data_IF_776791885822
#
_entry.id   IF_776791885822
#
_cell.length_a   1.000
_cell.length_b   1.000
_cell.length_c   1.000
_cell.angle_alpha   90.00
_cell.angle_beta   90.00
_cell.angle_gamma   90.00
#
_symmetry.space_group_name_H-M   'P 1'
#
loop_
_entity.id
_entity.type
_entity.pdbx_description
1 polymer ?
#
# COMPACT_ATOMS: atom_id res chain seq x y z
N UNK A 1 -8.27 49.75 20.06
CA UNK A 1 -9.55 48.71 19.95
C UNK A 1 -10.30 48.89 18.26
N UNK A 2 -10.10 49.09 17.46
CA UNK A 2 -10.56 49.59 15.85
C UNK A 2 -12.14 48.68 15.35
N UNK A 3 -12.87 48.96 15.63
CA UNK A 3 -14.13 48.18 15.59
C UNK A 3 -14.07 48.13 13.73
N UNK A 4 -13.58 46.91 13.37
CA UNK A 4 -13.88 46.77 11.64
C UNK A 4 -15.24 47.29 11.24
N UNK A 5 -15.92 48.42 10.69
CA UNK A 5 -17.11 48.37 9.98
C UNK A 5 -17.35 47.05 9.09
N UNK A 6 -18.32 45.98 9.81
CA UNK A 6 -18.82 44.97 8.93
C UNK A 6 -19.53 45.32 7.59
N UNK A 7 -18.98 46.10 6.85
CA UNK A 7 -19.51 45.88 5.60
C UNK A 7 -20.34 44.83 4.72
N UNK A 8 -21.15 45.47 4.86
CA UNK A 8 -22.07 43.93 4.55
C UNK A 8 -22.42 43.56 2.98
N UNK A 9 -21.35 42.60 3.03
CA UNK A 9 -21.30 42.53 1.16
C UNK A 9 -22.37 41.33 1.14
N UNK A 10 -23.82 42.05 0.35
CA UNK A 10 -24.57 40.95 -0.18
C UNK A 10 -25.24 39.88 0.87
N UNK A 11 -26.36 40.30 1.33
CA UNK A 11 -27.24 39.57 1.73
C UNK A 11 -27.50 38.19 0.90
N UNK A 12 -27.05 36.89 1.49
CA UNK A 12 -27.02 35.69 0.33
C UNK A 12 -28.60 35.34 0.24
N UNK A 13 -29.55 35.59 -0.96
CA UNK A 13 -30.30 35.54 -1.21
C UNK A 13 -31.16 34.12 -0.79
N UNK A 14 -30.82 33.53 -0.97
CA UNK A 14 -30.79 31.61 -0.61
C UNK A 14 -29.29 31.09 -0.78
N UNK A 15 -29.60 29.87 0.50
CA UNK A 15 -28.61 28.94 0.53
C UNK A 15 -27.89 28.30 -0.19
N UNK A 16 -28.23 28.46 -1.87
CA UNK A 16 -27.55 28.21 -3.09
C UNK A 16 -27.31 28.68 -3.78
N UNK A 17 -26.82 30.75 -3.18
CA UNK A 17 -26.55 31.13 -3.81
C UNK A 17 -25.25 31.90 -3.98
N UNK A 18 -24.59 32.21 -5.38
CA UNK A 18 -23.17 32.39 -5.17
C UNK A 18 -23.37 33.59 -4.39
N UNK A 19 -21.64 33.63 -3.93
CA UNK A 19 -20.86 35.05 -3.08
C UNK A 19 -20.75 35.72 -4.13
N UNK A 20 -20.78 37.10 -3.30
CA UNK A 20 -20.18 38.30 -4.64
C UNK A 20 -18.40 37.92 -4.72
N UNK A 21 -18.10 38.23 -5.56
CA UNK A 21 -16.72 37.94 -5.82
C UNK A 21 -16.08 38.94 -5.32
N UNK A 22 -16.42 40.05 -4.90
CA UNK A 22 -16.23 40.81 -4.20
C UNK A 22 -15.45 40.70 -2.76
N UNK A 23 -16.45 39.89 -1.87
CA UNK A 23 -16.42 39.32 -0.78
C UNK A 23 -15.18 37.89 -0.50
N UNK A 24 -15.43 37.40 -1.65
CA UNK A 24 -14.31 36.12 -1.89
C UNK A 24 -13.28 36.67 -2.16
N UNK A 25 -12.55 37.84 -2.82
CA UNK A 25 -11.59 38.29 -2.98
C UNK A 25 -10.70 39.03 -1.37
N UNK A 26 -11.72 39.65 -0.85
CA UNK A 26 -11.51 40.18 0.62
C UNK A 26 -10.43 39.27 1.87
N UNK A 27 -11.86 38.20 1.72
CA UNK A 27 -11.70 37.02 2.83
C UNK A 27 -10.09 36.22 2.51
N UNK A 28 -10.19 36.02 1.09
CA UNK A 28 -8.99 35.58 0.55
C UNK A 28 -7.54 36.48 1.36
N UNK A 29 -7.21 37.94 0.80
CA UNK A 29 -6.43 38.51 1.03
C UNK A 29 -6.33 38.46 2.61
N UNK A 30 -7.57 38.77 3.09
CA UNK A 30 -7.52 38.70 4.93
C UNK A 30 -6.68 37.38 5.30
N UNK A 31 -7.03 36.30 5.05
CA UNK A 31 -6.56 34.82 5.47
C UNK A 31 -5.01 34.71 4.98
N UNK A 32 -4.62 35.62 3.81
CA UNK A 32 -3.34 35.53 3.08
C UNK A 32 -2.26 36.57 4.11
N UNK A 33 -3.19 37.48 4.68
CA UNK A 33 -2.22 38.54 5.61
C UNK A 33 -2.36 37.89 7.32
N UNK A 34 -2.53 36.68 7.33
CA UNK A 34 -2.52 35.91 8.16
C UNK A 34 -3.83 35.55 9.59
N UNK A 35 -5.41 35.85 9.07
CA UNK A 35 -6.23 35.62 9.03
C UNK A 35 -6.23 34.40 9.78
N UNK A 36 -6.88 33.23 10.76
CA UNK A 36 -7.11 31.83 10.80
C UNK A 36 -8.01 31.97 10.18
N UNK A 37 -8.41 30.84 9.13
CA UNK A 37 -9.61 30.78 8.93
C UNK A 37 -10.48 29.90 9.45
N UNK A 38 -10.66 29.71 10.79
CA UNK A 38 -11.73 29.76 11.70
C UNK A 38 -12.12 30.81 12.06
N UNK A 39 -11.07 31.77 12.28
CA UNK A 39 -11.57 33.15 12.78
C UNK A 39 -12.65 33.85 11.35
N UNK A 40 -11.91 33.55 10.22
CA UNK A 40 -12.65 34.40 9.12
C UNK A 40 -14.27 33.78 8.68
N UNK A 41 -13.92 32.16 8.93
CA UNK A 41 -16.07 31.70 9.14
C UNK A 41 -16.84 32.32 10.28
N UNK A 42 -16.17 32.95 11.34
CA UNK A 42 -16.53 33.05 12.63
C UNK A 42 -16.98 34.74 12.30
N UNK A 43 -16.51 35.43 11.45
CA UNK A 43 -16.54 36.52 11.16
C UNK A 43 -17.44 37.02 9.93
N UNK A 44 -17.44 35.99 9.39
CA UNK A 44 -17.73 36.09 8.02
C UNK A 44 -19.08 35.31 8.27
N UNK A 45 -19.57 34.74 8.96
CA UNK A 45 -20.94 33.61 8.50
C UNK A 45 -20.38 32.20 7.84
N UNK A 46 -19.29 32.08 7.30
CA UNK A 46 -19.24 31.22 6.27
C UNK A 46 -18.77 29.91 7.01
N UNK A 47 -19.56 28.69 5.84
CA UNK A 47 -19.73 27.58 6.34
C UNK A 47 -18.22 26.74 6.04
N UNK A 48 -17.76 25.99 6.83
CA UNK A 48 -16.52 25.28 6.94
C UNK A 48 -15.77 24.96 6.08
N UNK A 49 -16.47 24.46 4.88
CA UNK A 49 -15.79 24.15 3.35
C UNK A 49 -16.02 25.39 2.52
N UNK A 50 -16.49 26.36 2.40
CA UNK A 50 -16.76 27.26 1.87
C UNK A 50 -15.66 28.20 1.48
N UNK A 51 -14.47 28.24 2.26
CA UNK A 51 -13.12 28.95 2.35
C UNK A 51 -12.35 27.81 1.35
N UNK A 52 -12.17 26.89 1.42
CA UNK A 52 -11.04 25.41 1.19
C UNK A 52 -11.35 25.94 -0.01
N UNK A 53 -12.38 26.22 -1.17
CA UNK A 53 -12.83 25.98 -2.75
C UNK A 53 -12.40 27.55 -3.02
N UNK A 54 -12.65 28.60 -2.18
CA UNK A 54 -12.21 30.07 -2.27
C UNK A 54 -10.90 30.18 -2.33
N UNK A 55 -9.83 29.84 -1.29
CA UNK A 55 -8.73 29.54 -1.40
C UNK A 55 -7.89 28.64 -2.25
N UNK A 56 -8.43 27.76 -3.01
CA UNK A 56 -8.40 26.95 -3.78
C UNK A 56 -8.07 27.52 -5.13
N UNK A 57 -9.54 28.55 -5.21
CA UNK A 57 -9.61 29.28 -6.72
C UNK A 57 -8.79 30.41 -6.91
N UNK A 58 -8.82 31.29 -5.85
CA UNK A 58 -8.05 32.64 -5.79
C UNK A 58 -7.00 32.55 -4.80
N UNK A 59 -6.58 31.81 -3.93
CA UNK A 59 -5.69 32.14 -3.02
C UNK A 59 -4.20 32.12 -4.37
N UNK A 60 -2.99 32.90 -3.86
CA UNK A 60 -2.22 33.02 -3.90
C UNK A 60 -1.17 31.91 -4.68
N UNK A 61 -0.49 32.00 -5.66
CA UNK A 61 0.51 30.63 -5.87
C UNK A 61 1.25 30.09 -4.33
N UNK A 62 1.41 31.19 -4.16
CA UNK A 62 1.98 30.72 -2.34
C UNK A 62 1.70 30.11 -1.97
N UNK A 63 0.27 30.45 -1.48
CA UNK A 63 -0.44 29.89 -0.59
C UNK A 63 -1.00 28.31 -1.35
N UNK A 64 -1.13 28.16 -2.36
CA UNK A 64 -1.58 26.61 -3.08
C UNK A 64 -0.73 25.73 -2.49
N UNK A 65 0.83 26.22 -3.13
CA UNK A 65 1.82 25.68 -2.18
C UNK A 65 2.44 24.97 -1.24
N UNK A 66 1.68 25.67 -0.12
CA UNK A 66 2.05 25.55 1.45
C UNK A 66 0.87 24.23 1.76
N UNK A 67 -0.19 25.08 1.05
CA UNK A 67 -1.57 24.03 1.17
C UNK A 67 -1.79 22.77 0.92
N UNK A 68 -1.04 22.85 -0.45
CA UNK A 68 -0.97 21.53 -1.38
C UNK A 68 -0.13 20.37 -0.02
N UNK A 69 -1.26 19.58 0.83
CA UNK A 69 -0.72 18.29 1.32
C UNK A 69 0.49 17.98 0.63
N UNK A 70 2.54 18.04 0.94
CA UNK A 70 2.95 17.29 0.20
C UNK A 70 2.48 15.84 -0.18
N UNK A 71 2.27 15.90 -1.28
CA UNK A 71 2.25 14.40 -2.40
C UNK A 71 3.28 13.62 -2.57
N UNK A 72 3.28 12.39 -1.79
CA UNK A 72 3.97 11.40 -2.83
C UNK A 72 3.71 11.00 -3.39
N UNK A 73 4.29 10.96 -4.67
CA UNK A 73 4.39 9.47 -5.65
C UNK A 73 3.63 8.27 -5.04
N UNK A 74 2.80 7.07 -5.50
CA UNK A 74 2.68 5.86 -5.05
C UNK A 74 4.04 5.49 -5.74
N UNK A 75 4.91 5.49 -6.72
CA UNK A 75 6.30 4.84 -6.76
C UNK A 75 7.31 5.25 -5.54
N UNK A 76 7.23 6.68 -4.96
CA UNK A 76 7.90 6.88 -3.86
C UNK A 76 7.74 6.43 -2.69
N UNK A 77 6.32 5.73 -2.16
CA UNK A 77 5.11 5.17 -1.60
C UNK A 77 5.90 3.56 -1.54
N UNK A 78 6.07 3.50 -2.46
CA UNK A 78 6.37 1.63 -2.58
C UNK A 78 7.84 1.63 -2.09
N UNK A 79 8.23 2.08 -2.85
CA UNK A 79 9.65 2.35 -2.76
C UNK A 79 10.53 2.21 -1.31
N UNK A 80 9.85 3.31 -0.27
CA UNK A 80 9.54 3.58 1.19
C UNK A 80 9.45 2.48 1.76
N UNK A 81 8.18 1.68 1.60
CA UNK A 81 7.18 0.71 2.16
C UNK A 81 8.38 -0.66 2.01
N UNK A 82 8.80 -1.16 0.66
CA UNK A 82 9.38 -1.85 0.39
C UNK A 82 10.89 -2.26 1.30
N UNK A 83 11.72 -0.88 1.19
CA UNK A 83 12.90 -0.93 2.57
C UNK A 83 12.43 -1.10 3.87
N UNK A 84 11.49 -0.51 3.95
CA UNK A 84 10.84 -1.02 5.61
C UNK A 84 10.89 -2.29 5.76
N UNK A 85 9.81 -3.48 5.17
CA UNK A 85 9.48 -4.52 4.87
C UNK A 85 10.81 -5.37 5.35
N UNK A 86 11.56 -5.19 4.38
CA UNK A 86 13.13 -5.74 4.20
C UNK A 86 13.87 -5.42 5.18
N UNK A 87 14.08 -4.78 6.05
CA UNK A 87 14.39 -4.20 6.99
C UNK A 87 16.01 -3.59 7.04
N UNK A 88 15.25 -3.09 5.91
CA UNK A 88 17.03 -1.71 5.21
C UNK A 88 16.85 -0.42 5.70
N UNK A 89 15.45 0.25 6.27
CA UNK A 89 15.48 1.03 7.04
C UNK A 89 14.73 0.71 8.30
N UNK A 90 14.73 1.75 9.04
CA UNK A 90 13.72 2.05 9.72
C UNK A 90 12.82 2.98 9.76
N UNK A 91 11.15 3.11 10.17
CA UNK A 91 10.36 4.29 10.07
C UNK A 91 10.95 5.50 10.20
N UNK A 92 11.88 5.73 11.13
CA UNK A 92 12.27 7.28 11.93
C UNK A 92 13.64 7.07 10.74
N UNK A 93 14.25 6.41 10.66
CA UNK A 93 15.42 6.72 9.17
C UNK A 93 14.49 7.21 8.05
N UNK A 94 13.84 6.47 7.23
CA UNK A 94 12.64 6.72 6.26
C UNK A 94 11.94 8.20 6.47
N UNK A 95 11.99 8.45 7.87
CA UNK A 95 11.15 9.54 7.92
C UNK A 95 12.46 10.87 7.61
N UNK A 96 13.65 10.93 7.95
CA UNK A 96 14.64 11.84 8.03
C UNK A 96 14.96 11.61 6.32
N UNK A 97 15.36 10.47 5.83
CA UNK A 97 15.80 10.54 4.55
C UNK A 97 15.06 11.19 3.63
N UNK A 98 13.56 11.25 3.67
CA UNK A 98 12.80 11.76 2.52
C UNK A 98 11.49 13.08 3.40
N UNK A 99 11.97 13.02 4.54
CA UNK A 99 11.75 14.47 5.18
C UNK A 99 10.18 14.36 4.83
N UNK A 100 9.84 13.27 5.68
CA UNK A 100 8.07 12.91 6.05
C UNK A 100 7.75 13.45 7.23
N UNK A 101 6.60 14.38 7.32
CA UNK A 101 6.39 14.96 8.16
C UNK A 101 5.89 14.23 9.55
N UNK A 102 5.51 13.05 9.10
CA UNK A 102 4.55 12.27 10.48
C UNK A 102 5.14 10.57 10.26
N UNK A 103 5.33 10.41 11.46
CA UNK A 103 5.54 8.73 11.00
C UNK A 103 4.33 7.70 11.03
N UNK A 104 2.94 8.54 11.26
CA UNK A 104 1.66 8.01 10.72
C UNK A 104 1.42 7.91 9.78
N UNK A 105 2.19 8.87 8.69
CA UNK A 105 1.77 8.85 7.85
C UNK A 105 2.25 7.64 6.53
N UNK A 106 3.70 7.21 7.00
CA UNK A 106 4.42 5.62 6.45
C UNK A 106 3.21 4.40 7.31
N UNK A 107 2.81 4.79 8.23
CA UNK A 107 2.60 3.59 8.82
C UNK A 107 1.11 2.95 8.15
N UNK A 108 0.54 4.13 8.45
CA UNK A 108 -0.88 4.46 6.88
C UNK A 108 -0.55 3.52 5.86
N UNK A 109 0.98 4.27 5.40
CA UNK A 109 1.52 3.24 3.57
C UNK A 109 1.37 2.12 3.88
N UNK A 110 2.16 1.44 4.93
CA UNK A 110 2.58 0.13 5.13
C UNK A 110 1.17 -0.74 5.31
N UNK A 111 0.15 -0.25 6.21
CA UNK A 111 -1.24 -0.72 6.70
C UNK A 111 -1.96 -0.70 4.89
N UNK A 112 -1.71 0.11 4.06
CA UNK A 112 -2.72 0.05 2.89
C UNK A 112 -1.32 -1.13 1.98
N UNK A 113 -0.50 -0.93 1.66
CA UNK A 113 0.17 -1.72 0.89
C UNK A 113 0.16 -3.44 1.59
N UNK A 114 0.13 -3.72 2.80
CA UNK A 114 -0.20 -4.84 3.27
C UNK A 114 -1.90 -5.29 2.69
N UNK A 115 -2.77 -4.72 3.21
CA UNK A 115 -3.92 -5.06 2.39
C UNK A 115 -3.59 -4.59 0.87
N UNK A 116 -3.46 -4.34 -0.05
CA UNK A 116 -2.77 -4.42 -1.25
C UNK A 116 -2.47 -5.57 -1.72
N UNK A 117 -1.38 -5.83 -1.12
CA UNK A 117 -0.33 -7.44 -1.11
C UNK A 117 -1.81 -8.62 -0.78
N UNK A 118 -2.38 -8.70 0.47
CA UNK A 118 -2.87 -9.54 0.76
C UNK A 118 -4.49 -9.75 -0.60
N UNK A 119 -5.23 -8.17 -1.04
CA UNK A 119 -6.10 -8.39 -2.22
C UNK A 119 -4.95 -9.00 -3.30
N UNK A 120 -3.97 -8.94 -3.36
CA UNK A 120 -2.82 -9.44 -5.08
C UNK A 120 -2.73 -11.20 -4.46
N UNK A 121 -2.32 -11.24 -3.44
CA UNK A 121 -2.59 -12.58 -3.04
C UNK A 121 -3.84 -13.62 -3.66
N UNK A 122 -4.52 -13.02 -2.99
CA UNK A 122 -6.42 -13.60 -3.31
C UNK A 122 -6.74 -13.20 -4.65
N UNK A 123 -5.91 -12.81 -5.50
CA UNK A 123 -6.48 -12.30 -7.15
C UNK A 123 -5.84 -13.36 -8.09
N UNK A 124 -4.78 -13.84 -7.46
CA UNK A 124 -4.33 -15.02 -8.17
C UNK A 124 -4.22 -15.99 -7.70
N UNK A 125 -5.97 -16.59 -7.14
CA UNK A 125 -6.52 -17.63 -7.36
C UNK A 125 -7.71 -17.89 -8.30
N UNK A 126 -7.31 -18.23 -10.40
CA UNK A 126 -7.96 -17.87 -11.02
C UNK A 126 -9.00 -18.87 -10.88
N UNK A 127 -10.30 -17.87 -11.06
CA UNK A 127 -11.50 -18.24 -10.56
C UNK A 127 -11.96 -20.69 -11.19
N UNK A 128 -11.26 -20.81 -11.83
CA UNK A 128 -11.29 -22.61 -12.40
C UNK A 128 -10.43 -23.10 -11.18
N UNK A 129 -10.26 -22.68 -10.09
CA UNK A 129 -9.44 -24.00 -9.20
C UNK A 129 -11.14 -23.98 -8.56
N UNK A 130 -11.14 -25.29 -8.28
CA UNK A 130 -12.54 -26.34 -7.57
C UNK A 130 -11.90 -26.37 -6.27
N UNK A 131 -12.45 -25.16 -5.39
CA UNK A 131 -12.38 -24.81 -3.80
C UNK A 131 -11.73 -26.70 -3.58
N UNK A 132 -10.88 -26.97 -2.86
CA UNK A 132 -10.00 -27.89 -2.51
C UNK A 132 -11.11 -28.09 -1.00
N UNK A 133 -11.47 -29.92 -2.09
CA UNK A 133 -12.84 -30.32 -1.14
C UNK A 133 -12.49 -30.48 0.16
N UNK A 134 -13.13 -30.25 1.11
CA UNK A 134 -12.58 -30.51 2.68
C UNK A 134 -11.98 -31.93 2.83
N UNK A 135 -10.46 -32.57 3.13
CA UNK A 135 -10.10 -34.00 2.58
C UNK A 135 -10.55 -34.36 3.68
N UNK A 136 -11.68 -35.54 3.24
CA UNK A 136 -12.12 -36.44 4.50
C UNK A 136 -11.12 -37.36 4.85
N UNK A 137 -11.64 -37.41 6.32
CA UNK A 137 -10.32 -38.28 6.59
C UNK A 137 -10.22 -39.40 6.24
N UNK A 138 -10.90 -40.52 5.09
CA UNK A 138 -10.77 -41.10 3.91
C UNK A 138 -10.05 -41.17 3.18
N UNK A 139 -10.05 -40.07 2.72
CA UNK A 139 -9.12 -39.52 1.65
C UNK A 139 -7.46 -39.44 2.07
N UNK A 140 -7.83 -38.36 3.38
CA UNK A 140 -6.37 -38.25 3.80
C UNK A 140 -5.74 -40.12 4.15
N UNK A 141 -6.38 -40.79 4.82
CA UNK A 141 -6.14 -42.31 5.10
C UNK A 141 -5.22 -43.20 3.35
N UNK A 142 -6.34 -42.78 2.43
CA UNK A 142 -5.89 -43.76 1.33
C UNK A 142 -4.53 -42.94 0.61
N UNK A 143 -4.82 -41.59 0.66
CA UNK A 143 -3.13 -40.72 0.28
C UNK A 143 -2.03 -41.44 1.34
N UNK A 144 -2.21 -41.05 2.27
CA UNK A 144 -1.13 -41.55 3.08
C UNK A 144 -0.48 -43.08 2.76
N UNK A 145 -1.87 -44.22 2.88
CA UNK A 145 -1.15 -45.91 1.97
C UNK A 145 -0.73 -45.35 0.68
N UNK A 146 -0.99 -44.69 -0.13
CA UNK A 146 -1.15 -44.70 -1.36
C UNK A 146 0.52 -44.12 -1.17
N UNK A 147 1.29 -43.14 -0.37
CA UNK A 147 2.70 -42.56 -0.10
C UNK A 147 3.62 -43.47 0.40
N UNK A 148 3.24 -44.27 1.22
CA UNK A 148 4.07 -45.74 2.07
C UNK A 148 4.15 -47.04 1.07
N UNK A 149 3.25 -46.88 -0.01
CA UNK A 149 3.10 -47.81 -1.06
C UNK A 149 4.22 -47.89 -2.02
N UNK A 150 3.92 -46.34 -2.26
CA UNK A 150 5.39 -45.77 -3.20
C UNK A 150 6.45 -45.95 -2.47
N UNK A 151 6.95 -45.38 -1.40
CA UNK A 151 8.25 -45.29 -0.58
C UNK A 151 8.39 -46.67 -0.37
N UNK A 152 7.39 -47.92 -0.02
CA UNK A 152 8.09 -49.21 0.03
C UNK A 152 8.68 -49.32 -1.70
N UNK A 153 8.04 -49.24 -2.21
CA UNK A 153 8.39 -49.65 -3.99
C UNK A 153 9.66 -48.59 -4.40
N UNK A 154 10.07 -47.41 -3.74
CA UNK A 154 11.34 -47.22 -4.04
C UNK A 154 12.27 -47.90 -3.37
N UNK A 155 12.07 -48.14 -2.12
CA UNK A 155 13.29 -48.58 -1.38
C UNK A 155 13.53 -50.41 -2.07
N UNK A 156 12.53 -50.88 -2.31
CA UNK A 156 12.63 -52.22 -2.87
C UNK A 156 13.41 -52.22 -4.26
N UNK A 157 13.23 -51.51 -4.67
CA UNK A 157 13.37 -51.42 -5.93
C UNK A 157 15.14 -50.34 -6.03
N UNK A 158 15.62 -49.55 -5.28
CA UNK A 158 16.72 -49.62 -4.89
C UNK A 158 17.36 -50.37 -4.33
N UNK A 159 16.85 -51.31 -3.20
CA UNK A 159 17.94 -52.48 -2.43
C UNK A 159 18.04 -53.71 -3.91
N UNK A 160 17.32 -53.68 -5.25
CA UNK A 160 17.15 -54.53 -5.94
C UNK A 160 18.87 -53.94 -6.35
N UNK A 161 18.56 -52.69 -7.05
CA UNK A 161 19.94 -52.06 -7.65
C UNK A 161 21.12 -52.40 -7.06
N UNK A 162 21.36 -52.00 -5.48
CA UNK A 162 22.45 -52.56 -4.74
C UNK A 162 22.57 -53.86 -5.04
N UNK A 163 21.80 -54.67 -4.98
CA UNK A 163 22.12 -56.60 -5.16
C UNK A 163 22.37 -56.69 -5.90
N UNK A 164 22.23 -56.15 -7.19
CA UNK A 164 22.27 -56.70 -8.52
C UNK A 164 23.78 -55.75 -9.18
N UNK A 165 24.36 -54.66 -8.07
CA UNK A 165 25.60 -53.92 -8.82
C UNK A 165 26.71 -54.85 -7.81
N UNK A 166 26.30 -55.33 -6.65
CA UNK A 166 27.23 -56.78 -5.63
C UNK A 166 27.48 -57.42 -6.42
N UNK A 167 26.04 -58.15 -6.61
CA UNK A 167 26.59 -59.61 -7.66
C UNK A 167 26.98 -59.69 -8.94
N UNK A 168 26.44 -58.80 -9.88
CA UNK A 168 27.22 -58.56 -11.19
C UNK A 168 28.25 -57.44 -11.46
N UNK A 169 28.56 -57.04 -10.93
CA UNK A 169 29.77 -56.48 -10.58
C UNK A 169 29.40 -55.02 -11.78
N UNK A 170 28.40 -54.70 -12.31
CA UNK A 170 28.07 -53.62 -13.16
C UNK A 170 27.47 -52.27 -12.28
N UNK A 171 27.91 -51.23 -13.35
CA UNK A 171 27.50 -50.09 -12.64
C UNK A 171 26.31 -49.18 -12.98
N UNK A 172 25.34 -49.84 -12.42
CA UNK A 172 24.10 -48.93 -12.52
C UNK A 172 23.46 -47.65 -12.15
N UNK A 173 23.97 -47.30 -10.91
CA UNK A 173 23.91 -45.94 -10.76
C UNK A 173 24.92 -44.88 -11.18
N UNK A 174 24.74 -43.72 -11.57
CA UNK A 174 25.08 -42.59 -11.86
C UNK A 174 26.07 -41.88 -10.60
N UNK A 175 27.43 -42.15 -10.64
CA UNK A 175 28.60 -41.67 -9.73
C UNK A 175 28.77 -40.26 -9.71
N UNK A 176 28.39 -39.33 -9.22
CA UNK A 176 28.47 -37.80 -8.67
C UNK A 176 30.07 -37.65 -9.12
N UNK A 177 30.90 -37.42 -10.14
CA UNK A 177 32.36 -36.87 -10.42
C UNK A 177 32.56 -37.14 -11.42
N UNK A 178 32.11 -38.12 -12.62
CA UNK A 178 32.05 -38.01 -13.47
C UNK A 178 32.31 -36.94 -14.37
N UNK A 179 33.35 -36.30 -14.69
CA UNK A 179 33.98 -35.59 -15.90
C UNK A 179 33.20 -35.73 -17.04
N UNK A 180 32.35 -35.14 -18.01
CA UNK A 180 31.82 -34.87 -19.08
C UNK A 180 32.47 -34.71 -20.07
N UNK A 181 32.85 -35.87 -20.65
CA UNK A 181 33.36 -36.20 -21.72
C UNK A 181 33.16 -35.22 -22.92
N UNK A 182 34.05 -33.81 -22.91
CA UNK A 182 34.09 -32.46 -23.99
C UNK A 182 33.75 -33.36 -25.49
N UNK A 183 32.97 -33.13 -26.35
CA UNK A 183 32.88 -33.38 -27.76
C UNK A 183 33.42 -32.39 -28.07
#
# INVERSE_FOLDING_TARGET
MEHKEHEFYGVREHKQSRYDKRLILKVVREIEAGLPRKEANRIYGLGKSTLDGWMQDYGSPNYQQNIKRQRYSNLQKRTIVTAIEQGRMSIKEAQTAYNIKTEKLIRNWLTKFKAEKVELCVVTEPAMAKKPKPITTAQAQALQKALEEAEMKIKALNTLIDVAEEQLKIDIRKKSGARQSSK
#
